data_IF_424452924697
#
_entry.id   IF_424452924697
#
_cell.length_a   1.000
_cell.length_b   1.000
_cell.length_c   1.000
_cell.angle_alpha   90.00
_cell.angle_beta   90.00
_cell.angle_gamma   90.00
#
_symmetry.space_group_name_H-M   'P 1'
#
loop_
_entity.id
_entity.type
_entity.pdbx_description
1 polymer ?
#
# COMPACT_ATOMS: atom_id res chain seq x y z
N UNK A 1 1.96 16.01 -15.83
CA UNK A 1 0.04 15.25 -16.18
C UNK A 1 1.41 14.13 -15.38
N UNK A 2 0.86 13.49 -14.06
CA UNK A 2 1.25 12.51 -13.24
C UNK A 2 0.74 10.97 -13.69
N UNK A 3 2.06 10.23 -14.82
CA UNK A 3 1.53 9.00 -15.35
C UNK A 3 0.86 8.18 -14.60
N UNK A 4 0.16 7.42 -15.21
CA UNK A 4 -0.46 6.19 -14.60
C UNK A 4 0.10 4.86 -13.79
N UNK A 5 1.09 5.05 -14.72
CA UNK A 5 2.78 4.40 -13.69
C UNK A 5 3.54 4.69 -13.02
N UNK A 6 3.37 6.16 -12.46
CA UNK A 6 3.91 6.45 -10.88
C UNK A 6 2.84 6.99 -9.95
N UNK A 7 1.21 6.57 -10.40
CA UNK A 7 0.29 6.20 -9.40
C UNK A 7 0.33 4.65 -8.41
N UNK A 8 0.52 3.75 -9.66
CA UNK A 8 0.76 2.45 -9.46
C UNK A 8 2.00 2.12 -8.61
N UNK A 9 3.10 2.80 -9.08
CA UNK A 9 4.35 2.06 -8.84
C UNK A 9 4.48 2.99 -7.16
N UNK A 10 3.65 4.19 -6.89
CA UNK A 10 3.53 4.42 -5.42
C UNK A 10 2.16 3.78 -4.86
N UNK A 11 1.38 2.92 -5.16
CA UNK A 11 0.63 1.97 -4.18
C UNK A 11 1.25 0.99 -4.17
N UNK A 12 2.28 0.24 -5.07
CA UNK A 12 2.95 -0.63 -5.19
C UNK A 12 4.39 -1.00 -4.41
N UNK A 13 4.63 0.68 -3.46
CA UNK A 13 5.85 1.00 -2.79
C UNK A 13 7.22 0.59 -3.47
N UNK A 14 7.37 0.64 -4.95
CA UNK A 14 8.72 0.43 -5.49
C UNK A 14 9.01 1.69 -6.28
N UNK A 15 8.40 2.39 -5.75
CA UNK A 15 9.10 3.79 -6.51
C UNK A 15 9.90 4.23 -5.75
N UNK A 16 11.19 4.76 -6.42
CA UNK A 16 12.74 5.29 -6.12
C UNK A 16 12.43 6.46 -5.28
N UNK A 17 12.70 6.96 -3.93
CA UNK A 17 12.68 8.20 -3.49
C UNK A 17 13.04 9.36 -4.61
N UNK A 18 12.17 9.91 -4.74
CA UNK A 18 12.78 11.17 -5.64
C UNK A 18 13.87 11.64 -4.73
N UNK A 19 15.04 12.33 -5.31
CA UNK A 19 16.10 12.92 -4.21
C UNK A 19 15.73 14.44 -4.13
N UNK A 20 14.66 15.03 -4.80
CA UNK A 20 14.44 16.50 -5.44
C UNK A 20 13.28 16.70 -4.61
N UNK A 21 12.74 15.64 -3.93
CA UNK A 21 11.40 15.75 -3.39
C UNK A 21 11.38 16.52 -1.97
N UNK A 22 10.55 17.88 -2.10
CA UNK A 22 10.79 18.55 -0.96
C UNK A 22 10.73 17.74 0.50
N UNK A 23 11.63 17.14 1.11
CA UNK A 23 11.46 16.56 2.75
C UNK A 23 10.20 17.41 3.58
N UNK A 24 9.46 16.97 3.22
CA UNK A 24 8.02 17.95 3.88
C UNK A 24 7.90 16.42 4.75
N UNK A 25 7.27 16.89 5.73
CA UNK A 25 6.85 15.42 6.70
C UNK A 25 5.21 14.90 6.35
N UNK A 26 4.40 15.91 5.30
CA UNK A 26 3.33 15.54 4.59
C UNK A 26 4.16 14.11 3.49
N UNK A 27 4.48 14.52 3.05
CA UNK A 27 5.23 13.19 1.95
C UNK A 27 5.36 11.55 2.59
N UNK A 28 6.20 11.83 3.77
CA UNK A 28 6.07 10.75 4.61
C UNK A 28 4.95 10.04 5.28
N UNK A 29 4.08 10.81 5.49
CA UNK A 29 2.36 10.70 6.00
C UNK A 29 1.63 9.99 4.99
N UNK A 30 1.61 10.79 3.87
CA UNK A 30 1.14 10.16 2.24
C UNK A 30 1.75 8.77 1.93
N UNK A 31 2.83 8.28 2.29
CA UNK A 31 3.09 7.29 1.56
C UNK A 31 2.74 6.42 3.27
N UNK A 32 2.89 6.41 4.41
CA UNK A 32 2.51 5.64 5.76
C UNK A 32 1.10 5.94 5.33
N UNK A 33 0.36 6.66 5.22
CA UNK A 33 -1.60 6.22 4.40
C UNK A 33 -1.23 4.76 3.65
N UNK A 34 -0.77 4.49 2.46
CA UNK A 34 -0.25 3.60 1.58
C UNK A 34 -0.03 1.97 1.76
N UNK A 35 0.59 2.34 3.63
CA UNK A 35 1.08 0.93 4.12
C UNK A 35 0.09 0.36 4.98
N UNK A 36 -1.14 1.16 5.77
CA UNK A 36 -2.25 0.90 6.63
C UNK A 36 -3.09 0.01 5.77
N UNK A 37 -3.30 0.82 4.12
CA UNK A 37 -4.28 0.45 3.30
C UNK A 37 -3.96 -1.37 2.89
N UNK A 38 -2.50 -1.44 2.95
CA UNK A 38 -2.02 -3.06 2.20
C UNK A 38 -1.79 -3.77 3.45
N UNK A 39 -1.84 -3.44 4.88
CA UNK A 39 -1.53 -4.10 5.84
C UNK A 39 -3.19 -4.47 6.38
N UNK A 40 -3.94 -3.55 6.21
CA UNK A 40 -5.74 -3.98 6.21
C UNK A 40 -6.33 -4.85 5.59
N UNK A 41 -5.89 -4.28 4.00
CA UNK A 41 -6.26 -5.67 2.95
C UNK A 41 -5.78 -7.06 2.92
N UNK A 42 -4.37 -6.93 3.63
CA UNK A 42 -3.97 -8.20 3.76
C UNK A 42 -4.70 -9.45 5.29
N UNK A 43 -4.70 -8.11 6.39
CA UNK A 43 -5.55 -9.04 7.43
C UNK A 43 -7.01 -9.49 7.19
N UNK A 44 -7.84 -8.48 6.21
CA UNK A 44 -8.64 -9.37 5.60
C UNK A 44 -8.48 -10.22 4.88
N UNK A 45 -7.75 -10.71 3.94
CA UNK A 45 -7.18 -11.66 2.88
C UNK A 45 -7.13 -12.87 3.95
N UNK A 46 -6.23 -12.69 4.88
CA UNK A 46 -6.18 -13.98 6.01
C UNK A 46 -7.45 -14.54 6.26
N UNK A 47 -8.38 -13.42 7.32
CA UNK A 47 -8.97 -13.68 7.79
C UNK A 47 -10.20 -14.83 6.23
N UNK A 48 -10.48 -13.67 5.87
CA UNK A 48 -11.03 -14.78 4.39
C UNK A 48 -10.73 -15.97 4.41
N UNK A 49 -9.42 -15.89 3.76
CA UNK A 49 -8.55 -17.41 3.82
C UNK A 49 -9.04 -18.64 5.07
N UNK A 50 -8.74 -18.23 6.27
CA UNK A 50 -8.92 -18.75 7.48
C UNK A 50 -10.32 -19.07 7.48
N UNK A 51 -11.56 -18.18 7.18
CA UNK A 51 -12.90 -18.74 7.07
C UNK A 51 -13.26 -19.57 6.07
N UNK A 52 -12.59 -19.53 4.55
CA UNK A 52 -12.63 -20.68 3.97
C UNK A 52 -12.07 -22.13 4.34
N UNK A 53 -11.11 -22.22 4.63
CA UNK A 53 -10.72 -23.32 5.17
C UNK A 53 -10.86 -23.63 6.35
N UNK A 54 -11.70 -23.11 7.09
CA UNK A 54 -12.50 -23.48 8.48
C UNK A 54 -14.23 -23.83 8.27
N UNK A 55 -14.62 -23.78 6.87
CA UNK A 55 -15.96 -23.43 6.35
C UNK A 55 -15.78 -24.87 5.42
N UNK A 56 -14.87 -25.08 4.96
CA UNK A 56 -14.54 -25.99 4.20
C UNK A 56 -14.21 -27.84 4.90
N UNK A 57 -14.18 -27.59 6.34
CA UNK A 57 -13.54 -28.53 6.72
C UNK A 57 -14.56 -28.93 7.75
#
# INVERSE_FOLDING_TARGET
>A
MKSIWQQILRYLYIGKKDPSAPQGRYVSMMHGMNRISIIVFLIALIIMLVKLFTRHH
#
